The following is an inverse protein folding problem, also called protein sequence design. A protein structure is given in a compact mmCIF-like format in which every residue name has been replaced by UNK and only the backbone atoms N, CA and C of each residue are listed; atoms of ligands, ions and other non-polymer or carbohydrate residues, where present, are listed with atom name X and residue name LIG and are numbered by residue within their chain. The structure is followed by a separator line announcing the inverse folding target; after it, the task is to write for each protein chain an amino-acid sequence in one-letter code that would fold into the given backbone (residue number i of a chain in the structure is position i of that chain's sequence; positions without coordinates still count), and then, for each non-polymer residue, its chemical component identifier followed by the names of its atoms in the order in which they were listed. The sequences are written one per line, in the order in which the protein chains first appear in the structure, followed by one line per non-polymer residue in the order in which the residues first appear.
data_IF_030624547742
#
_entry.id   IF_030624547742
#
_cell.length_a   1.000
_cell.length_b   1.000
_cell.length_c   1.000
_cell.angle_alpha   90.00
_cell.angle_beta   90.00
_cell.angle_gamma   90.00
#
_symmetry.space_group_name_H-M   'P 1'
#
loop_
_entity.id
_entity.type
_entity.pdbx_description
1 polymer ?
#
# COMPACT_ATOMS: atom_id res chain seq x y z
N UNK A 1 29.98 11.59 0.53
CA UNK A 1 29.43 11.36 1.31
C UNK A 1 28.45 12.71 1.32
N UNK A 2 26.99 12.31 1.87
CA UNK A 2 26.44 13.76 1.98
C UNK A 2 25.22 14.16 3.65
N UNK A 3 25.68 15.00 3.88
CA UNK A 3 24.94 15.17 5.15
C UNK A 3 23.40 16.18 4.76
N UNK A 4 22.52 15.29 5.66
CA UNK A 4 20.94 15.64 5.60
C UNK A 4 21.04 16.72 6.62
N UNK A 5 20.87 17.74 6.95
CA UNK A 5 20.36 18.52 7.87
C UNK A 5 18.61 18.53 8.18
N UNK A 6 18.49 18.22 9.06
CA UNK A 6 16.92 19.29 9.49
C UNK A 6 16.63 19.47 10.72
N UNK A 7 16.28 20.73 10.32
CA UNK A 7 15.65 21.14 11.81
C UNK A 7 14.70 20.84 12.55
N UNK A 8 14.44 20.38 14.05
CA UNK A 8 13.40 20.05 14.81
C UNK A 8 12.66 21.03 15.23
N UNK A 9 11.51 20.91 14.71
CA UNK A 9 10.42 22.32 15.65
C UNK A 9 10.07 21.41 16.61
N UNK A 10 9.78 20.32 16.73
CA UNK A 10 8.97 19.65 18.06
C UNK A 10 9.55 18.70 18.10
N UNK A 11 9.76 17.69 19.70
CA UNK A 11 9.96 16.89 20.10
C UNK A 11 8.99 16.41 21.05
N UNK A 12 8.76 15.17 21.43
CA UNK A 12 7.64 14.33 21.87
C UNK A 12 6.72 14.94 22.36
N UNK A 13 5.98 16.02 20.80
CA UNK A 13 4.49 16.71 21.32
C UNK A 13 5.13 18.01 21.98
N UNK A 14 6.10 18.40 22.09
CA UNK A 14 6.40 19.58 22.65
C UNK A 14 7.34 20.46 21.60
N UNK A 15 7.27 21.45 21.74
CA UNK A 15 8.19 23.04 20.95
C UNK A 15 9.39 22.73 20.96
N UNK A 16 10.75 23.14 20.51
CA UNK A 16 11.68 22.93 21.10
C UNK A 16 11.98 24.22 21.40
N UNK A 17 12.90 24.99 22.50
CA UNK A 17 12.93 25.90 22.97
C UNK A 17 14.41 26.49 22.53
N UNK A 18 15.03 26.06 21.93
CA UNK A 18 16.49 25.88 21.07
C UNK A 18 16.19 24.98 20.15
N UNK A 19 17.34 26.02 19.10
CA UNK A 19 17.11 25.37 17.37
C UNK A 19 18.14 24.59 17.69
N UNK A 20 17.23 23.07 17.48
CA UNK A 20 17.69 21.75 17.61
C UNK A 20 18.04 21.12 15.50
N UNK A 21 18.90 20.13 15.76
CA UNK A 21 19.07 19.88 14.17
C UNK A 21 19.62 17.99 14.05
N UNK A 22 18.70 17.18 13.21
CA UNK A 22 18.76 15.71 13.11
C UNK A 22 19.74 15.60 12.12
N UNK A 23 20.92 15.41 11.91
CA UNK A 23 21.75 15.09 10.93
C UNK A 23 21.59 13.26 10.58
N UNK A 24 21.67 13.47 9.67
CA UNK A 24 21.30 12.07 8.85
C UNK A 24 22.49 12.22 7.70
N UNK A 25 23.35 10.84 7.55
CA UNK A 25 24.75 10.58 6.90
C UNK A 25 24.45 9.60 5.76
N UNK A 26 24.36 10.52 4.65
CA UNK A 26 24.23 9.26 3.34
C UNK A 26 25.37 8.97 2.89
N UNK A 27 26.00 7.07 2.38
CA UNK A 27 27.36 6.96 1.91
C UNK A 27 27.15 6.73 0.66
N UNK A 28 27.22 6.67 -0.59
CA UNK A 28 26.85 6.63 -1.61
C UNK A 28 28.49 6.39 -2.51
N UNK A 29 28.17 5.80 -3.60
CA UNK A 29 29.22 5.26 -4.97
C UNK A 29 29.25 5.29 -5.99
N UNK A 30 27.46 6.32 -6.28
CA UNK A 30 26.82 7.38 -7.12
C UNK A 30 28.19 8.04 -8.05
N UNK A 31 28.44 8.17 -9.01
CA UNK A 31 28.63 8.96 -9.77
C UNK A 31 28.84 10.14 -9.45
N UNK A 32 29.49 11.64 -9.47
CA UNK A 32 29.37 12.69 -9.18
C UNK A 32 28.69 13.87 -9.99
N UNK A 33 28.12 13.16 -11.15
CA UNK A 33 27.06 13.72 -12.03
C UNK A 33 25.60 14.20 -11.32
N UNK A 34 25.84 13.46 -10.15
CA UNK A 34 24.43 12.93 -9.40
C UNK A 34 24.25 14.55 -8.44
N UNK A 35 23.32 15.06 -8.58
CA UNK A 35 23.04 15.94 -6.71
C UNK A 35 22.40 16.06 -5.99
N UNK A 36 23.27 16.52 -4.92
CA UNK A 36 22.68 15.63 -3.76
C UNK A 36 21.84 15.75 -3.64
N UNK A 37 20.80 16.42 -4.00
CA UNK A 37 19.08 15.99 -3.29
C UNK A 37 18.48 15.10 -4.49
N UNK A 38 19.53 14.88 -5.24
CA UNK A 38 19.14 13.37 -6.27
C UNK A 38 19.60 12.15 -5.66
N UNK A 39 20.24 12.23 -4.49
CA UNK A 39 20.83 11.01 -3.99
C UNK A 39 20.32 10.98 -2.52
N UNK A 40 19.53 12.24 -2.37
CA UNK A 40 19.13 12.10 -0.74
C UNK A 40 17.53 11.56 -1.46
N UNK A 41 16.81 11.82 -2.32
CA UNK A 41 15.56 11.60 -2.94
C UNK A 41 15.76 10.05 -3.75
N UNK A 42 16.96 9.58 -4.08
CA UNK A 42 17.02 7.98 -3.80
C UNK A 42 17.11 7.38 -2.88
N UNK A 43 17.77 7.79 -1.98
CA UNK A 43 18.05 6.74 -0.58
C UNK A 43 16.54 6.84 -0.05
N UNK A 44 15.64 8.01 -0.05
CA UNK A 44 14.17 7.70 0.74
C UNK A 44 13.63 6.90 -0.37
N UNK A 45 13.89 6.75 -1.40
CA UNK A 45 12.67 5.49 -2.45
C UNK A 45 13.09 3.94 -1.74
N UNK A 46 14.16 4.27 -0.77
CA UNK A 46 14.03 2.89 -0.10
C UNK A 46 13.28 2.84 1.06
N UNK A 47 12.43 3.57 1.33
CA UNK A 47 11.45 4.02 2.76
C UNK A 47 9.78 2.97 1.93
N UNK A 48 10.39 3.37 0.73
CA UNK A 48 8.72 2.72 0.09
C UNK A 48 8.65 0.97 0.36
N UNK A 49 9.96 0.53 0.08
CA UNK A 49 9.73 -0.75 0.46
C UNK A 49 9.67 -1.05 2.04
N UNK A 50 10.02 -0.26 2.88
CA UNK A 50 9.60 -0.96 4.27
C UNK A 50 7.96 -0.83 4.47
N UNK A 51 7.70 0.34 3.83
CA UNK A 51 6.20 0.34 3.76
C UNK A 51 4.92 -0.30 3.20
N UNK A 52 6.06 -1.42 2.00
CA UNK A 52 5.37 -2.28 1.20
C UNK A 52 5.40 -3.46 2.20
N UNK A 53 6.68 -3.92 2.78
CA UNK A 53 7.02 -4.81 3.83
C UNK A 53 5.58 -4.84 5.17
N UNK A 54 5.40 -3.38 5.32
CA UNK A 54 5.02 -3.62 6.58
C UNK A 54 3.49 -3.75 6.37
N UNK A 55 2.54 -3.00 5.00
CA UNK A 55 1.44 -3.48 5.13
C UNK A 55 1.00 -4.92 3.94
N UNK A 56 2.28 -5.39 3.61
CA UNK A 56 2.18 -6.50 3.03
C UNK A 56 1.91 -8.13 4.17
N UNK A 57 2.84 -7.60 5.42
CA UNK A 57 2.27 -8.01 6.69
C UNK A 57 1.23 -7.80 7.86
N UNK A 58 1.52 -6.92 7.65
CA UNK A 58 0.07 -6.47 8.67
C UNK A 58 -1.54 -6.35 8.07
N UNK A 59 -0.91 -5.82 6.49
CA UNK A 59 -2.53 -5.26 6.27
C UNK A 59 -3.09 -6.85 4.92
N UNK A 60 -2.43 -7.73 4.48
CA UNK A 60 -2.72 -8.81 4.60
C UNK A 60 -1.96 -10.13 5.05
N UNK A 61 -2.11 -9.72 6.19
CA UNK A 61 -1.18 -11.25 6.84
C UNK A 61 -0.58 -12.14 5.90
N UNK A 62 0.14 -11.30 5.18
CA UNK A 62 1.27 -12.16 4.94
C UNK A 62 2.35 -12.82 5.49
N UNK A 63 2.07 -12.50 6.52
CA UNK A 63 3.76 -13.41 7.57
C UNK A 63 2.88 -14.09 8.53
N UNK A 64 1.41 -14.19 8.61
CA UNK A 64 1.20 -15.21 8.99
C UNK A 64 1.39 -16.32 9.04
N UNK A 65 1.96 -17.56 9.60
CA UNK A 65 2.03 -18.76 9.61
C UNK A 65 0.83 -20.00 10.03
N UNK A 66 -0.20 -19.93 9.14
CA UNK A 66 -1.27 -20.60 9.72
C UNK A 66 -1.40 -22.38 9.88
N UNK A 67 -0.18 -22.92 9.58
CA UNK A 67 -0.04 -24.20 10.24
C UNK A 67 1.70 -24.29 10.17
N UNK A 68 1.59 -25.79 10.97
CA UNK A 68 3.20 -25.91 11.84
C UNK A 68 3.94 -26.64 10.39
N UNK A 69 3.27 -26.79 9.27
CA UNK A 69 4.18 -27.00 8.25
C UNK A 69 4.80 -25.86 7.11
N UNK A 70 6.28 -26.38 7.01
CA UNK A 70 7.05 -25.23 5.72
C UNK A 70 6.42 -25.25 4.67
N UNK A 71 5.65 -26.27 3.88
CA UNK A 71 5.19 -26.25 2.74
C UNK A 71 4.03 -25.46 2.55
N UNK A 72 3.21 -25.83 4.00
CA UNK A 72 1.73 -24.82 3.76
C UNK A 72 1.95 -23.16 3.94
N UNK A 73 2.84 -23.02 5.09
CA UNK A 73 3.01 -21.81 5.11
C UNK A 73 3.90 -21.17 3.80
N UNK A 74 5.01 -21.98 3.51
CA UNK A 74 5.14 -21.29 1.85
C UNK A 74 4.23 -20.66 0.83
N UNK A 75 2.90 -21.97 1.09
CA UNK A 75 2.08 -22.01 -0.15
C UNK A 75 0.87 -20.73 0.30
N UNK A 76 1.18 -20.53 1.61
CA UNK A 76 0.05 -19.54 2.26
C UNK A 76 0.83 -17.99 1.98
N UNK A 77 2.08 -18.27 1.73
CA UNK A 77 2.81 -16.42 1.54
C UNK A 77 2.73 -16.57 0.18
N UNK A 78 2.70 -17.75 -0.67
CA UNK A 78 2.39 -17.41 -2.36
C UNK A 78 0.98 -16.66 -2.56
N UNK A 79 -0.04 -17.23 -1.61
CA UNK A 79 -1.50 -16.82 -1.96
C UNK A 79 -1.34 -15.46 -1.25
N UNK A 80 -0.73 -14.77 0.06
CA UNK A 80 -0.72 -13.93 -0.10
C UNK A 80 -0.27 -12.87 -0.72
N UNK A 81 0.99 -12.98 -1.38
CA UNK A 81 1.44 -12.37 -2.44
C UNK A 81 0.99 -12.55 -3.93
N UNK A 82 -0.10 -13.10 -4.33
CA UNK A 82 -0.78 -13.15 -5.68
C UNK A 82 -2.14 -11.98 -5.46
N UNK A 83 -2.89 -12.53 -4.22
CA UNK A 83 -3.60 -11.39 -3.63
C UNK A 83 -3.18 -9.87 -3.78
N UNK A 84 -2.24 -9.70 -2.88
CA UNK A 84 -1.35 -7.99 -3.03
C UNK A 84 -1.50 -7.35 -4.28
N UNK A 85 -0.86 -8.47 -5.24
CA UNK A 85 -0.68 -8.00 -6.49
C UNK A 85 -1.79 -7.66 -7.53
N UNK A 86 -2.92 -8.61 -7.45
CA UNK A 86 -3.94 -8.52 -8.12
C UNK A 86 -4.73 -6.89 -7.55
N UNK A 87 -4.71 -7.22 -6.63
CA UNK A 87 -5.12 -5.85 -5.94
C UNK A 87 -4.94 -4.72 -6.13
N UNK A 88 -3.20 -4.26 -6.40
CA UNK A 88 -2.22 -3.27 -6.69
C UNK A 88 -2.83 -3.05 -7.90
N UNK A 89 -2.69 -4.14 -8.94
CA UNK A 89 -2.77 -4.38 -10.77
C UNK A 89 -4.69 -3.69 -10.81
N UNK A 90 -5.36 -4.01 -9.98
CA UNK A 90 -7.11 -3.46 -9.91
C UNK A 90 -6.83 -1.93 -9.67
N UNK A 91 -6.12 -1.79 -8.37
CA UNK A 91 -6.11 -0.05 -8.18
C UNK A 91 -5.32 0.88 -9.49
N UNK A 92 -4.58 0.38 -10.04
CA UNK A 92 -3.44 0.98 -11.29
C UNK A 92 -4.35 0.16 -12.39
N UNK A 93 -5.20 -0.08 -12.97
CA UNK A 93 -5.57 -0.27 -14.58
C UNK A 93 -6.86 0.49 -14.18
N UNK A 94 -7.86 -0.19 -12.94
CA UNK A 94 -9.31 -0.06 -13.05
C UNK A 94 -9.86 1.37 -12.41
N UNK A 95 -9.10 2.01 -11.10
CA UNK A 95 -9.64 2.67 -9.98
C UNK A 95 -8.90 4.50 -9.98
N UNK A 96 -9.19 4.96 -9.52
CA UNK A 96 -8.36 6.54 -9.46
C UNK A 96 -7.56 6.70 -8.96
N UNK A 97 -6.40 7.10 -9.75
CA UNK A 97 -4.71 7.39 -9.27
C UNK A 97 -4.21 7.39 -7.86
N UNK A 98 -5.45 8.19 -7.10
CA UNK A 98 -5.17 8.30 -5.86
C UNK A 98 -5.11 7.00 -4.86
N UNK A 99 -6.21 6.10 -5.60
CA UNK A 99 -6.34 4.37 -4.73
C UNK A 99 -5.02 3.90 -4.72
N UNK A 100 -4.28 3.93 -5.70
CA UNK A 100 -2.96 3.09 -5.89
C UNK A 100 -2.02 3.85 -4.64
N UNK A 101 -2.22 4.69 -4.02
CA UNK A 101 -1.31 5.40 -2.91
C UNK A 101 -1.77 4.72 -1.38
N UNK A 102 -3.73 4.20 -1.60
CA UNK A 102 -3.54 3.60 -0.22
C UNK A 102 -3.21 2.78 0.79
N UNK A 103 -3.63 2.59 1.90
CA UNK A 103 -2.88 1.31 2.45
C UNK A 103 -3.74 0.71 2.31
N UNK A 104 -3.22 -0.75 2.55
CA UNK A 104 -3.96 -2.15 1.64
C UNK A 104 -5.05 -2.24 2.81
N UNK A 105 -5.27 -2.23 3.85
CA UNK A 105 -6.57 -2.04 4.68
C UNK A 105 -7.38 -1.01 4.61
N UNK A 106 -7.17 0.16 3.80
CA UNK A 106 -8.21 0.85 3.75
C UNK A 106 -8.57 0.25 2.13
N UNK A 107 -7.67 0.12 0.86
CA UNK A 107 -8.18 -0.65 0.10
C UNK A 107 -9.27 -1.69 0.12
N UNK A 108 -8.93 -2.56 0.87
CA UNK A 108 -9.70 -3.54 1.53
C UNK A 108 -11.09 -3.48 2.07
N UNK A 109 -10.88 -2.47 2.91
CA UNK A 109 -11.95 -2.06 3.71
C UNK A 109 -13.37 -1.28 2.26
N UNK A 110 -13.07 -0.56 1.62
CA UNK A 110 -13.91 0.46 0.22
C UNK A 110 -13.78 -0.85 -0.91
N UNK A 111 -12.96 -1.80 -1.32
CA UNK A 111 -13.65 -1.97 -2.62
C UNK A 111 -13.70 -4.01 -2.77
N UNK A 112 -13.03 -4.31 -1.04
CA UNK A 112 -13.12 -5.80 -1.25
C UNK A 112 -14.33 -6.23 0.23
N UNK A 113 -14.07 -5.96 1.12
CA UNK A 113 -15.29 -5.75 2.74
C UNK A 113 -16.68 -4.69 1.67
N UNK A 114 -17.08 -4.51 0.87
CA UNK A 114 -18.33 -4.14 0.34
C UNK A 114 -19.37 -5.20 1.16
N UNK A 115 -20.99 -4.44 1.51
CA UNK A 115 -22.24 -5.41 1.94
C UNK A 115 -22.83 -5.60 0.67
N UNK A 116 -23.09 -6.47 0.40
CA UNK A 116 -23.76 -7.05 -1.04
C UNK A 116 -25.04 -7.80 -0.55
N UNK A 117 -25.97 -8.14 -1.22
CA UNK A 117 -27.31 -9.30 -0.90
C UNK A 117 -26.95 -10.02 -2.15
N UNK A 118 -26.90 -11.19 -2.38
CA UNK A 118 -26.60 -12.55 -3.28
C UNK A 118 -27.60 -13.13 -3.36
N UNK A 119 -28.53 -12.90 -4.58
CA UNK A 119 -29.91 -13.47 -5.12
C UNK A 119 -29.16 -14.28 -6.18
N UNK A 120 -29.70 -15.74 -6.23
CA UNK A 120 -29.96 -16.86 -7.31
C UNK A 120 -31.65 -16.74 -8.09
N UNK A 121 -31.31 -16.28 -9.37
CA UNK A 121 -32.77 -16.65 -9.68
C UNK A 121 -32.15 -16.75 -11.57
N UNK A 122 -33.00 -17.84 -11.44
CA UNK A 122 -32.49 -19.46 -12.15
C UNK A 122 -31.07 -19.62 -12.37
N UNK A 123 -30.31 -19.30 -13.35
CA UNK A 123 -28.94 -19.68 -13.48
C UNK A 123 -28.08 -18.90 -13.28
N UNK A 124 -28.33 -17.63 -12.54
CA UNK A 124 -27.56 -16.14 -13.09
C UNK A 124 -27.91 -15.67 -11.30
N UNK A 125 -26.72 -15.88 -10.88
CA UNK A 125 -26.35 -15.09 -9.29
C UNK A 125 -26.02 -13.40 -9.59
N UNK A 126 -26.49 -12.88 -8.91
CA UNK A 126 -27.13 -11.40 -8.68
C UNK A 126 -26.60 -10.96 -7.63
N UNK A 127 -25.13 -9.89 -7.78
CA UNK A 127 -25.31 -9.56 -6.51
C UNK A 127 -25.49 -7.93 -6.90
N UNK A 128 -26.22 -7.79 -5.27
CA UNK A 128 -26.62 -6.65 -4.93
C UNK A 128 -25.94 -5.62 -4.23
N UNK A 129 -25.38 -4.55 -4.67
CA UNK A 129 -24.62 -3.83 -4.05
C UNK A 129 -25.11 -2.42 -2.94
N UNK A 130 -24.74 -2.02 -1.84
CA UNK A 130 -25.72 -1.45 -0.89
C UNK A 130 -25.36 -0.15 -1.69
N UNK A 131 -26.74 0.83 -1.78
CA UNK A 131 -26.25 1.92 -2.82
C UNK A 131 -25.60 2.99 -1.57
N UNK A 132 -25.59 2.98 -0.58
CA UNK A 132 -24.73 3.64 0.51
C UNK A 132 -23.56 3.60 0.58
N UNK A 133 -22.67 3.46 -0.46
CA UNK A 133 -21.26 2.65 -0.80
C UNK A 133 -20.76 4.56 -1.13
N UNK A 134 -20.19 4.65 -0.56
CA UNK A 134 -19.09 6.00 -0.67
C UNK A 134 -18.37 6.07 -2.20
N UNK A 135 -17.87 4.85 -2.33
CA UNK A 135 -17.09 4.73 -3.21
C UNK A 135 -18.22 3.71 -4.57
N UNK A 136 -19.44 3.66 -4.98
CA UNK A 136 -19.86 2.62 -5.20
C UNK A 136 -19.84 3.36 -6.89
N UNK A 137 -19.64 4.33 -7.40
CA UNK A 137 -19.29 4.35 -8.80
C UNK A 137 -18.19 4.25 -9.42
N UNK A 138 -16.99 4.33 -8.46
CA UNK A 138 -15.99 3.96 -8.77
C UNK A 138 -15.80 2.51 -8.93
N UNK A 139 -15.77 1.94 -8.34
CA UNK A 139 -16.17 0.14 -8.14
C UNK A 139 -17.14 -0.22 -9.77
N UNK A 140 -18.09 0.60 -9.70
CA UNK A 140 -19.03 0.26 -10.86
C UNK A 140 -18.07 0.40 -11.96
N UNK A 141 -17.41 1.56 -12.07
CA UNK A 141 -16.53 2.16 -13.41
C UNK A 141 -15.62 0.87 -14.14
N UNK A 142 -14.72 0.65 -12.64
CA UNK A 142 -14.06 -0.56 -12.78
C UNK A 142 -14.60 -1.72 -13.11
N UNK A 143 -15.28 -2.33 -12.31
CA UNK A 143 -16.12 -3.46 -12.81
C UNK A 143 -15.96 -3.25 -14.94
N UNK A 144 -16.72 -2.26 -15.18
CA UNK A 144 -16.79 -1.78 -16.61
C UNK A 144 -15.50 -1.98 -17.71
N UNK A 145 -14.77 -1.32 -16.88
CA UNK A 145 -13.52 -0.98 -17.50
C UNK A 145 -12.51 -2.43 -17.45
N UNK A 146 -12.49 -3.26 -16.70
CA UNK A 146 -12.17 -5.24 -16.40
C UNK A 146 -13.10 -5.90 -17.08
N UNK A 147 -14.26 -5.67 -17.69
CA UNK A 147 -14.68 -6.10 -18.63
C UNK A 147 -14.37 -6.44 -20.13
N UNK A 148 -13.81 -7.22 -20.64
CA UNK A 148 -13.02 -7.55 -21.97
C UNK A 148 -14.40 -8.14 -22.62
#
# INVERSE_FOLDING_TARGET
MIVRRIRIEEQDGQGTLFESFRDRLILTNLPRSYTPRAIVDLAYQRCDQENVIEQFGAGIAGWRMPVAEFMGNWAWLQIARLAWNVGKWIAQLALPAEVVRWEWKRFRRHFVYIAAKVLKKGRRLIVQLTDSHRYLPQLLAAHARLQV
#
